data_IF_173903959871
#
_entry.id   IF_173903959871
#
_cell.length_a   1.000
_cell.length_b   1.000
_cell.length_c   1.000
_cell.angle_alpha   90.00
_cell.angle_beta   90.00
_cell.angle_gamma   90.00
#
_symmetry.space_group_name_H-M   'P 1'
#
loop_
_entity.id
_entity.type
_entity.pdbx_description
1 polymer ?
#
# COMPACT_ATOMS: atom_id res chain seq x y z
N UNK A 1 14.21 -11.51 27.10
CA UNK A 1 15.54 -11.52 28.04
C UNK A 1 16.68 -11.76 26.56
N UNK A 2 16.75 -12.76 26.35
CA UNK A 2 17.59 -12.94 24.85
C UNK A 2 17.42 -11.50 23.77
N UNK A 3 16.29 -11.46 23.28
CA UNK A 3 16.22 -10.27 22.30
C UNK A 3 16.42 -9.00 23.13
N UNK A 4 16.45 -8.42 23.81
CA UNK A 4 17.12 -7.14 24.70
C UNK A 4 18.41 -6.83 24.33
N UNK A 5 19.37 -8.17 24.65
CA UNK A 5 20.53 -8.33 24.53
C UNK A 5 21.00 -8.06 23.43
N UNK A 6 20.34 -9.02 22.40
CA UNK A 6 21.00 -8.84 20.94
C UNK A 6 21.05 -7.51 20.20
N UNK A 7 19.82 -6.77 20.58
CA UNK A 7 19.47 -5.21 20.13
C UNK A 7 20.35 -4.52 20.79
N UNK A 8 20.53 -4.66 21.98
CA UNK A 8 21.93 -3.63 23.00
C UNK A 8 23.50 -4.18 21.95
N UNK A 9 23.79 -4.91 21.80
CA UNK A 9 24.74 -5.59 21.22
C UNK A 9 24.86 -5.02 19.95
N UNK A 10 23.63 -4.58 18.69
CA UNK A 10 23.78 -4.05 17.62
C UNK A 10 23.31 -2.80 17.76
N UNK A 11 23.23 -2.26 18.59
CA UNK A 11 23.49 -0.70 19.38
C UNK A 11 25.22 -0.49 19.10
N UNK A 12 25.86 -1.02 20.02
CA UNK A 12 27.27 -0.60 20.52
C UNK A 12 28.42 -1.30 19.92
N UNK A 13 28.05 -2.01 19.59
CA UNK A 13 29.07 -2.75 18.37
C UNK A 13 29.54 -1.99 17.35
N UNK A 14 30.77 -2.31 16.55
CA UNK A 14 31.78 -1.39 15.36
C UNK A 14 30.36 -2.35 14.31
N UNK A 15 31.27 -1.68 13.17
CA UNK A 15 30.02 -2.31 12.06
C UNK A 15 30.68 -3.88 11.32
N UNK A 16 32.25 -4.01 11.70
CA UNK A 16 32.63 -5.42 11.28
C UNK A 16 32.39 -6.05 12.25
N UNK A 17 32.02 -5.96 13.86
CA UNK A 17 31.28 -6.68 14.74
C UNK A 17 29.85 -7.34 14.35
N UNK A 18 29.28 -6.42 13.94
CA UNK A 18 27.79 -6.00 13.02
C UNK A 18 27.58 -7.06 11.92
N UNK A 19 28.50 -7.04 11.26
CA UNK A 19 28.61 -8.14 9.66
C UNK A 19 28.81 -9.28 9.93
N UNK A 20 29.48 -9.54 11.45
CA UNK A 20 29.62 -11.16 11.43
C UNK A 20 28.75 -11.69 12.19
N UNK A 21 27.68 -10.93 12.97
CA UNK A 21 26.32 -11.39 13.63
C UNK A 21 25.39 -11.09 12.64
N UNK A 22 25.46 -10.12 11.60
CA UNK A 22 24.34 -10.60 10.65
C UNK A 22 24.10 -11.12 9.96
N UNK A 23 25.90 -11.66 9.45
CA UNK A 23 26.36 -12.77 8.58
C UNK A 23 25.28 -14.37 9.33
N UNK A 24 25.69 -14.11 10.66
CA UNK A 24 25.18 -15.64 11.66
C UNK A 24 23.41 -15.60 11.66
N UNK A 25 22.78 -14.54 11.71
CA UNK A 25 21.61 -14.18 12.33
C UNK A 25 20.47 -13.94 10.96
N UNK A 26 21.28 -13.70 9.74
CA UNK A 26 20.39 -13.23 8.56
C UNK A 26 19.78 -14.55 7.99
N UNK A 27 20.08 -15.88 8.43
CA UNK A 27 19.74 -16.99 8.05
C UNK A 27 18.08 -17.51 9.15
N UNK A 28 17.84 -16.73 9.83
CA UNK A 28 16.71 -16.93 10.69
C UNK A 28 15.95 -15.25 10.99
N UNK A 29 16.32 -14.58 10.34
CA UNK A 29 15.68 -12.90 10.15
C UNK A 29 14.34 -13.04 10.24
N UNK A 30 13.76 -13.43 9.49
CA UNK A 30 12.17 -13.84 9.28
C UNK A 30 11.67 -14.48 9.83
N UNK A 31 12.15 -15.17 10.65
CA UNK A 31 11.66 -16.52 11.83
C UNK A 31 11.55 -15.46 12.74
N UNK A 32 12.58 -14.76 13.11
CA UNK A 32 12.70 -13.57 14.18
C UNK A 32 11.76 -12.67 14.09
N UNK A 33 11.08 -11.92 13.13
CA UNK A 33 10.68 -11.02 12.22
C UNK A 33 9.23 -11.14 12.91
N UNK A 34 9.09 -12.56 12.38
CA UNK A 34 6.97 -13.11 12.94
C UNK A 34 7.01 -13.74 14.13
N UNK A 35 7.92 -13.64 15.27
CA UNK A 35 7.77 -14.22 16.42
C UNK A 35 7.66 -12.80 17.67
N UNK A 36 6.82 -13.23 18.63
CA UNK A 36 6.58 -12.08 19.16
C UNK A 36 7.36 -11.55 19.92
N UNK A 37 8.80 -11.78 20.39
CA UNK A 37 9.88 -11.13 21.03
C UNK A 37 10.91 -10.99 20.00
N UNK A 38 11.29 -11.78 18.76
CA UNK A 38 11.84 -11.95 18.10
C UNK A 38 11.62 -10.51 17.08
N UNK A 39 10.78 -9.91 16.72
CA UNK A 39 10.08 -9.17 15.86
C UNK A 39 10.98 -7.82 16.33
N UNK A 40 11.31 -7.13 17.48
CA UNK A 40 11.88 -6.12 18.40
C UNK A 40 13.41 -6.26 17.96
N UNK A 41 14.22 -7.38 18.07
CA UNK A 41 15.30 -7.63 18.12
C UNK A 41 15.77 -7.42 16.16
N UNK A 42 15.14 -8.08 15.15
CA UNK A 42 14.61 -8.04 13.57
C UNK A 42 14.83 -6.53 13.26
N UNK A 43 13.60 -5.97 13.70
CA UNK A 43 13.48 -4.87 13.36
C UNK A 43 14.74 -3.53 13.61
N UNK A 44 15.37 -3.71 15.13
CA UNK A 44 16.47 -3.38 15.39
C UNK A 44 17.69 -3.73 14.97
N UNK A 45 17.38 -5.19 14.24
CA UNK A 45 18.77 -5.38 13.66
C UNK A 45 19.22 -4.25 12.41
N UNK A 46 17.78 -3.84 11.58
CA UNK A 46 17.81 -3.68 9.94
C UNK A 46 17.54 -2.22 10.45
N UNK A 47 17.36 -1.75 11.62
CA UNK A 47 17.23 0.26 12.08
C UNK A 47 18.16 0.27 12.08
N UNK A 48 19.34 -0.47 12.52
CA UNK A 48 21.16 0.08 12.88
C UNK A 48 21.90 -0.19 11.48
N UNK A 49 21.51 -1.12 10.35
CA UNK A 49 21.88 -1.33 9.33
C UNK A 49 22.37 -0.18 8.47
N UNK A 50 23.67 -0.23 8.28
CA UNK A 50 23.44 1.17 7.85
C UNK A 50 25.08 0.95 6.45
N UNK A 51 25.59 -0.29 6.28
CA UNK A 51 26.82 -0.64 5.05
C UNK A 51 25.79 -0.95 4.10
N UNK A 52 26.40 -0.72 2.82
CA UNK A 52 25.81 -1.54 1.90
C UNK A 52 25.50 -3.07 2.14
N UNK A 53 26.38 -3.55 2.30
CA UNK A 53 27.07 -5.05 3.05
C UNK A 53 25.59 -5.85 3.58
N UNK A 54 25.52 -4.91 4.63
CA UNK A 54 24.10 -5.31 5.89
C UNK A 54 23.12 -4.95 5.48
N UNK A 55 22.89 -3.94 4.32
CA UNK A 55 21.34 -4.29 3.59
C UNK A 55 21.26 -5.23 2.85
N UNK A 56 22.14 -5.32 1.72
CA UNK A 56 22.26 -6.56 0.91
C UNK A 56 21.87 -7.93 1.72
N UNK A 57 22.51 -8.15 3.15
CA UNK A 57 22.85 -9.29 3.26
C UNK A 57 20.91 -9.45 4.21
N UNK A 58 20.67 -8.12 4.70
CA UNK A 58 18.86 -8.04 4.82
C UNK A 58 18.37 -8.38 3.88
N UNK A 59 18.42 -7.65 2.78
CA UNK A 59 17.35 -7.61 1.61
C UNK A 59 17.57 -9.07 0.96
N UNK A 60 18.41 -10.28 0.80
CA UNK A 60 18.18 -11.10 0.49
C UNK A 60 18.00 -12.37 1.77
N UNK A 61 17.62 -11.90 3.20
CA UNK A 61 17.26 -13.24 3.68
C UNK A 61 15.75 -13.18 3.82
N UNK A 62 15.45 -11.75 3.50
CA UNK A 62 13.40 -11.55 3.62
C UNK A 62 13.18 -11.78 2.10
N UNK A 63 13.93 -11.62 1.17
CA UNK A 63 13.25 -11.99 -0.37
C UNK A 63 11.80 -12.68 -0.21
N UNK A 64 12.43 -13.81 -0.25
CA UNK A 64 11.83 -15.31 -0.30
C UNK A 64 10.23 -15.14 0.28
N UNK A 65 10.55 -14.07 1.36
CA UNK A 65 9.23 -13.76 2.43
C UNK A 65 8.35 -12.67 2.36
N UNK A 66 8.75 -11.61 1.60
CA UNK A 66 8.26 -10.69 2.12
C UNK A 66 6.71 -11.03 1.81
N UNK A 67 6.01 -11.54 0.85
CA UNK A 67 4.74 -11.75 0.70
C UNK A 67 4.13 -12.65 2.07
N UNK A 68 4.07 -13.50 2.80
CA UNK A 68 3.82 -13.90 4.21
C UNK A 68 4.10 -12.93 5.28
N UNK A 69 5.48 -12.08 5.19
CA UNK A 69 5.96 -11.35 5.99
C UNK A 69 4.99 -9.66 6.28
N UNK A 70 4.55 -9.43 4.36
CA UNK A 70 3.32 -8.47 4.46
C UNK A 70 1.70 -8.74 5.37
N UNK A 71 1.89 -10.19 5.06
CA UNK A 71 0.21 -10.97 5.84
C UNK A 71 0.65 -11.17 7.56
N UNK A 72 1.64 -10.96 8.15
CA UNK A 72 1.92 -11.54 9.28
C UNK A 72 1.64 -10.13 10.47
N UNK A 73 1.52 -10.30 11.42
CA UNK A 73 1.22 -9.22 12.40
C UNK A 73 2.43 -8.15 13.02
N UNK A 74 3.70 -8.93 13.01
CA UNK A 74 4.68 -8.61 13.22
C UNK A 74 5.81 -8.37 12.04
N UNK A 75 5.35 -9.32 11.05
CA UNK A 75 6.55 -9.44 9.72
C UNK A 75 6.06 -8.11 8.69
N UNK A 76 4.77 -7.19 9.09
CA UNK A 76 4.67 -6.15 8.25
C UNK A 76 5.68 -5.22 8.58
N UNK A 77 5.96 -5.06 10.03
CA UNK A 77 6.42 -3.81 10.32
C UNK A 77 8.16 -4.20 10.15
N UNK A 78 8.49 -5.33 10.44
CA UNK A 78 10.48 -5.56 9.59
C UNK A 78 10.23 -5.14 8.43
N UNK A 79 9.25 -5.47 7.25
CA UNK A 79 9.38 -5.04 5.92
C UNK A 79 9.52 -3.36 6.16
N UNK A 80 8.48 -2.62 6.79
CA UNK A 80 8.24 -1.09 6.91
C UNK A 80 10.54 -0.56 7.30
N UNK A 81 10.78 -1.21 8.12
CA UNK A 81 12.41 -0.97 8.79
C UNK A 81 12.81 -0.97 7.24
N UNK A 82 12.71 -1.52 6.72
CA UNK A 82 13.67 -1.72 5.41
C UNK A 82 13.34 -0.05 4.43
N UNK A 83 12.67 0.46 4.66
CA UNK A 83 12.23 1.92 3.85
C UNK A 83 13.00 3.22 4.15
N UNK A 84 13.49 3.06 4.93
CA UNK A 84 14.62 4.02 5.08
C UNK A 84 16.07 3.29 4.81
N UNK A 85 16.02 2.30 3.88
CA UNK A 85 17.49 1.92 3.37
C UNK A 85 17.66 2.60 1.58
N UNK A 86 16.23 3.07 1.29
CA UNK A 86 16.55 3.70 0.26
C UNK A 86 16.69 3.15 -1.35
N UNK A 87 15.95 3.53 -2.39
CA UNK A 87 16.65 3.31 -3.47
C UNK A 87 18.24 2.92 -3.57
N UNK A 88 19.07 1.95 -4.04
CA UNK A 88 18.43 0.99 -4.69
C UNK A 88 17.88 -0.24 -3.60
N UNK A 89 17.82 -0.09 -2.18
CA UNK A 89 18.13 -1.18 -1.11
C UNK A 89 16.18 -1.52 -0.38
N UNK A 90 15.64 -0.66 -0.98
CA UNK A 90 14.16 -1.20 -0.62
C UNK A 90 13.48 -1.11 -1.75
N UNK A 91 14.41 -1.28 -2.77
CA UNK A 91 13.46 -1.43 -4.11
C UNK A 91 12.96 -3.27 -4.64
N UNK A 92 13.76 -3.87 -3.67
CA UNK A 92 13.33 -5.62 -3.94
C UNK A 92 11.73 -5.72 -3.38
N UNK A 93 11.44 -4.94 -2.12
CA UNK A 93 10.20 -5.02 -1.51
C UNK A 93 8.98 -4.24 -2.59
N UNK A 94 9.57 -3.28 -3.60
CA UNK A 94 8.44 -2.64 -4.19
C UNK A 94 7.86 -3.51 -5.35
N UNK A 95 9.28 -3.95 -5.91
CA UNK A 95 9.05 -5.29 -7.17
C UNK A 95 8.16 -6.09 -6.13
N UNK A 96 8.60 -6.79 -5.45
CA UNK A 96 7.21 -8.31 -4.80
C UNK A 96 6.04 -7.44 -4.43
N UNK A 97 5.84 -6.69 -4.00
CA UNK A 97 4.42 -5.88 -3.64
C UNK A 97 3.71 -5.39 -5.11
N UNK A 98 4.54 -5.06 -6.12
CA UNK A 98 3.88 -4.90 -7.14
C UNK A 98 3.24 -6.03 -8.25
N UNK A 99 4.12 -7.23 -8.03
CA UNK A 99 4.21 -8.63 -8.44
C UNK A 99 2.90 -9.22 -7.74
N UNK A 100 2.81 -9.03 -6.36
CA UNK A 100 1.74 -9.83 -5.56
C UNK A 100 0.96 -9.10 -5.18
N UNK A 101 0.45 -7.66 -5.94
CA UNK A 101 -0.04 -6.70 -5.30
C UNK A 101 -1.86 -7.33 -4.67
N UNK A 102 -2.70 -7.69 -5.39
CA UNK A 102 -3.77 -8.38 -5.45
C UNK A 102 -3.71 -9.19 -3.52
N UNK A 103 -2.49 -10.34 -3.61
CA UNK A 103 -2.52 -11.06 -2.73
C UNK A 103 -2.52 -10.48 -1.26
N UNK A 104 -1.91 -9.17 -1.35
CA UNK A 104 -1.28 -8.51 -0.33
C UNK A 104 -2.18 -7.56 -0.37
N UNK A 105 -2.75 -6.60 -0.61
CA UNK A 105 -4.10 -5.75 -0.98
C UNK A 105 -5.29 -6.28 0.10
N UNK A 106 -6.05 -7.62 0.08
CA UNK A 106 -6.94 -7.80 0.35
C UNK A 106 -6.58 -8.41 2.10
N UNK A 107 -5.82 -8.50 1.98
CA UNK A 107 -5.10 -8.72 3.49
C UNK A 107 -5.36 -7.90 4.57
N UNK A 108 -5.19 -7.91 5.67
CA UNK A 108 -5.94 -6.99 6.85
C UNK A 108 -4.32 -6.11 7.31
N UNK A 109 -3.32 -7.00 6.67
CA UNK A 109 -2.20 -6.51 7.64
C UNK A 109 -1.36 -5.52 6.52
N UNK A 110 -1.71 -6.67 5.26
CA UNK A 110 -0.93 -6.06 3.91
C UNK A 110 -1.51 -4.89 3.26
N UNK A 111 -2.88 -4.91 3.77
CA UNK A 111 -3.49 -3.40 3.01
C UNK A 111 -2.87 -2.28 3.61
N UNK A 112 -2.60 -2.42 5.15
CA UNK A 112 -2.27 -1.16 6.27
C UNK A 112 -0.61 -1.41 5.97
N UNK A 113 0.35 -2.15 5.43
CA UNK A 113 1.35 -2.16 5.38
C UNK A 113 1.71 -1.65 3.61
N UNK A 114 1.14 -1.74 2.84
CA UNK A 114 0.88 -1.26 1.04
C UNK A 114 0.48 0.57 1.67
N UNK A 115 -0.34 1.01 2.86
CA UNK A 115 -0.56 2.19 3.10
C UNK A 115 0.33 2.96 3.38
N UNK A 116 1.40 2.41 4.56
CA UNK A 116 1.94 2.61 5.35
C UNK A 116 3.28 2.72 4.80
N UNK A 117 3.71 2.28 3.39
CA UNK A 117 4.84 2.20 2.50
C UNK A 117 4.24 4.04 1.83
N UNK A 118 3.19 3.95 1.23
CA UNK A 118 2.62 5.05 0.73
C UNK A 118 2.58 6.05 1.35
N UNK A 119 2.72 6.23 2.57
CA UNK A 119 2.43 7.27 3.82
C UNK A 119 4.29 7.66 3.82
N UNK A 120 5.07 6.57 3.60
CA UNK A 120 6.67 6.80 4.19
C UNK A 120 7.49 8.16 3.46
N UNK A 121 8.22 8.93 4.52
CA UNK A 121 8.93 9.56 3.84
C UNK A 121 10.13 9.41 3.13
N UNK A 122 10.67 8.00 3.59
CA UNK A 122 11.55 7.32 3.14
C UNK A 122 11.19 6.59 1.41
N UNK A 123 9.46 6.55 1.06
CA UNK A 123 9.33 6.04 -0.09
C UNK A 123 9.90 7.26 -1.20
N UNK A 124 10.07 7.09 -2.61
CA UNK A 124 10.46 7.68 -3.30
C UNK A 124 9.71 8.24 -4.43
N UNK A 125 9.11 8.47 -5.36
CA UNK A 125 8.29 9.31 -6.13
C UNK A 125 7.79 8.33 -7.29
N UNK A 126 8.99 8.12 -7.88
CA UNK A 126 8.70 6.75 -8.58
C UNK A 126 8.36 5.63 -7.78
N UNK A 127 8.46 4.87 -6.64
CA UNK A 127 7.42 3.72 -5.76
C UNK A 127 6.26 4.46 -5.97
N UNK A 128 6.43 5.84 -5.12
CA UNK A 128 4.48 5.98 -5.06
C UNK A 128 3.70 6.34 -6.45
N UNK A 129 4.34 6.19 -7.60
CA UNK A 129 3.50 6.26 -8.72
C UNK A 129 3.53 4.52 -8.79
N UNK A 130 4.36 3.85 -9.17
CA UNK A 130 3.90 2.70 -9.42
C UNK A 130 3.24 1.44 -8.33
N UNK A 131 2.71 2.00 -7.39
CA UNK A 131 2.01 1.45 -6.14
C UNK A 131 0.61 2.26 -6.39
N UNK A 132 0.40 3.56 -6.55
CA UNK A 132 -0.47 4.44 -7.35
C UNK A 132 -1.32 3.60 -8.45
N UNK A 133 -0.40 3.44 -9.45
CA UNK A 133 -1.45 2.33 -10.79
C UNK A 133 -1.70 1.30 -10.26
N UNK A 134 -1.02 0.14 -9.60
CA UNK A 134 -1.40 -0.48 -9.18
C UNK A 134 -2.85 -0.52 -8.69
N UNK A 135 -2.82 0.27 -7.60
CA UNK A 135 -4.42 0.77 -6.95
C UNK A 135 -5.32 1.09 -7.64
N UNK A 136 -4.81 1.84 -9.12
CA UNK A 136 -6.41 2.57 -9.90
C UNK A 136 -6.63 0.88 -10.50
N UNK A 137 -5.48 0.05 -11.04
CA UNK A 137 -5.75 -0.84 -12.14
C UNK A 137 -6.06 -2.28 -11.17
N UNK A 138 -6.17 -2.49 -10.17
CA UNK A 138 -7.60 -3.17 -9.18
C UNK A 138 -8.68 -2.46 -8.41
N UNK A 139 -9.11 -1.38 -8.82
CA UNK A 139 -10.09 -0.36 -8.68
C UNK A 139 -11.09 -0.65 -8.00
N UNK A 140 -11.31 -1.67 -9.28
CA UNK A 140 -12.92 -2.43 -8.96
C UNK A 140 -13.03 -3.67 -7.50
N UNK A 141 -11.89 -4.02 -7.73
CA UNK A 141 -11.72 -5.44 -6.49
C UNK A 141 -11.70 -4.70 -5.19
N UNK A 142 -10.72 -3.70 -5.19
CA UNK A 142 -10.16 -3.07 -3.98
C UNK A 142 -11.39 -2.29 -3.63
N UNK A 143 -12.86 -2.03 -4.17
CA UNK A 143 -13.83 -1.49 -3.71
C UNK A 143 -14.82 -1.86 -2.83
N UNK A 144 -14.60 -3.56 -3.84
CA UNK A 144 -15.69 -4.33 -3.08
C UNK A 144 -14.85 -4.88 -1.33
N UNK A 145 -13.91 -4.53 -1.36
CA UNK A 145 -13.07 -5.45 -0.36
C UNK A 145 -12.74 -5.28 1.05
N UNK A 146 -12.64 -5.50 1.93
CA UNK A 146 -12.82 -4.52 3.43
C UNK A 146 -11.44 -4.08 4.00
N UNK A 147 -10.50 -4.74 3.49
CA UNK A 147 -9.28 -4.24 3.56
C UNK A 147 -8.71 -3.58 2.51
N UNK A 148 -9.09 -3.73 1.23
CA UNK A 148 -8.35 -3.16 -0.18
C UNK A 148 -9.19 -1.72 -0.29
N UNK A 149 -10.30 -1.66 0.24
CA UNK A 149 -11.35 -0.15 0.13
C UNK A 149 -10.86 1.09 0.80
N UNK A 150 -9.57 0.40 1.78
CA UNK A 150 -8.52 1.61 2.73
C UNK A 150 -7.47 1.71 1.60
N UNK A 151 -6.96 1.46 0.62
CA UNK A 151 -5.85 2.04 -0.52
C UNK A 151 -6.69 2.91 -1.33
N UNK A 152 -7.95 2.79 -1.86
CA UNK A 152 -8.76 3.69 -2.40
C UNK A 152 -8.89 4.71 -1.67
N UNK A 153 -9.30 5.07 -0.46
CA UNK A 153 -9.28 5.83 0.35
C UNK A 153 -8.31 6.81 0.42
N UNK A 154 -7.27 6.38 0.59
CA UNK A 154 -5.66 6.86 1.05
C UNK A 154 -5.71 7.34 -0.79
N UNK A 155 -5.42 6.79 -1.76
CA UNK A 155 -5.51 7.46 -3.35
C UNK A 155 -6.24 8.81 -3.57
N UNK A 156 -7.65 8.37 -2.96
CA UNK A 156 -8.44 9.64 -2.97
C UNK A 156 -8.19 10.97 -2.24
N UNK A 157 -7.94 10.40 -0.57
CA UNK A 157 -7.90 11.84 0.40
C UNK A 157 -6.81 12.34 0.32
N UNK A 158 -5.84 11.32 0.27
CA UNK A 158 -4.07 11.53 0.77
C UNK A 158 -3.44 11.58 0.13
N UNK A 159 -3.12 11.02 -1.36
CA UNK A 159 -2.55 10.45 -1.91
C UNK A 159 -1.95 12.26 -2.68
N UNK A 160 -0.82 12.43 -2.85
CA UNK A 160 -0.13 13.88 -3.48
C UNK A 160 -0.49 14.28 -4.91
N UNK A 161 -0.74 12.54 -5.66
CA UNK A 161 -0.94 12.69 -7.42
C UNK A 161 -1.93 13.76 -8.11
N UNK A 162 -1.76 14.74 -8.55
CA UNK A 162 -2.44 15.77 -9.62
C UNK A 162 -3.22 14.24 -10.31
N UNK A 163 -5.06 14.85 -10.25
CA UNK A 163 -5.81 14.44 -11.37
C UNK A 163 -6.38 12.88 -10.60
N UNK A 164 -6.01 12.32 -9.73
CA UNK A 164 -6.34 11.09 -8.91
C UNK A 164 -7.62 10.67 -8.92
N UNK A 165 -8.68 11.64 -9.09
CA UNK A 165 -10.10 11.66 -9.12
C UNK A 165 -10.58 11.25 -10.30
N UNK A 166 -10.17 12.01 -12.06
CA UNK A 166 -10.11 12.49 -12.94
C UNK A 166 -9.29 10.70 -14.00
N UNK A 167 -8.47 10.36 -13.22
CA UNK A 167 -7.73 8.87 -13.07
C UNK A 167 -8.42 7.95 -12.81
N UNK A 168 -8.89 7.42 -11.47
CA UNK A 168 -9.90 6.65 -11.15
C UNK A 168 -10.99 6.55 -11.46
N UNK A 169 -12.20 7.17 -11.92
CA UNK A 169 -13.49 7.47 -12.45
C UNK A 169 -13.53 6.37 -13.73
N UNK A 170 -12.45 6.87 -15.02
CA UNK A 170 -13.21 5.89 -16.02
C UNK A 170 -12.68 4.78 -15.75
N UNK A 171 -11.94 4.06 -14.42
CA UNK A 171 -11.91 2.59 -14.48
C UNK A 171 -13.03 1.73 -13.54
N UNK A 172 -13.87 2.57 -12.85
CA UNK A 172 -15.17 2.55 -12.44
C UNK A 172 -16.18 2.00 -13.07
N UNK A 173 -16.17 2.97 -13.94
CA UNK A 173 -17.47 3.20 -15.27
C UNK A 173 -18.02 1.87 -15.43
N UNK A 174 -17.03 0.88 -16.18
CA UNK A 174 -17.90 -0.44 -16.26
C UNK A 174 -18.59 -1.25 -15.51
N UNK A 175 -18.45 -0.71 -14.22
CA UNK A 175 -18.59 -2.04 -13.06
C UNK A 175 -20.07 -0.55 -11.93
N UNK A 176 -20.06 0.36 -12.71
CA UNK A 176 -21.28 1.15 -11.97
C UNK A 176 -22.46 0.34 -11.51
N UNK A 177 -23.09 -0.38 -11.68
CA UNK A 177 -24.17 -1.27 -11.66
C UNK A 177 -23.82 -1.70 -9.99
N UNK A 178 -22.85 -2.58 -10.40
CA UNK A 178 -22.41 -3.52 -9.31
C UNK A 178 -21.48 -3.09 -8.28
N UNK A 179 -21.16 -1.42 -7.65
CA UNK A 179 -20.13 -0.95 -7.12
C UNK A 179 -21.55 -0.26 -6.46
N UNK A 180 -22.50 0.38 -6.74
CA UNK A 180 -23.53 1.24 -6.57
C UNK A 180 -24.42 0.05 -5.73
N UNK A 181 -24.93 -0.74 -6.17
CA UNK A 181 -25.64 -1.74 -4.98
C UNK A 181 -24.81 -2.80 -4.33
N UNK A 182 -23.43 -2.66 -3.91
CA UNK A 182 -22.47 -3.23 -3.14
C UNK A 182 -22.22 -2.39 -1.85
N UNK A 183 -22.15 -2.99 -0.85
CA UNK A 183 -22.33 -2.26 0.36
C UNK A 183 -21.00 -1.61 0.87
N UNK A 184 -20.14 -2.05 -0.36
CA UNK A 184 -19.06 -1.48 0.02
C UNK A 184 -18.22 -0.01 -0.65
N UNK A 185 -18.66 -0.62 -2.34
CA UNK A 185 -18.59 -0.18 -3.42
C UNK A 185 -18.84 1.37 -3.82
N UNK A 186 -19.88 1.09 -3.25
CA UNK A 186 -21.14 2.82 -3.46
C UNK A 186 -20.27 3.90 -2.41
N UNK A 187 -19.39 3.13 -1.63
CA UNK A 187 -18.60 4.26 -0.95
C UNK A 187 -17.38 4.73 -1.27
N UNK A 188 -16.92 4.17 -2.44
CA UNK A 188 -15.80 4.64 -3.07
C UNK A 188 -16.54 5.80 -4.22
N UNK A 189 -17.45 5.18 -4.77
CA UNK A 189 -18.50 6.31 -6.11
C UNK A 189 -18.39 7.02 -4.99
N UNK A 190 -19.66 7.23 -4.10
CA UNK A 190 -20.38 8.67 -3.21
C UNK A 190 -18.88 9.48 -3.12
N UNK A 191 -17.66 8.90 -2.47
CA UNK A 191 -16.39 9.63 -2.20
C UNK A 191 -15.96 10.45 -3.31
N UNK A 192 -16.19 9.99 -4.46
CA UNK A 192 -15.73 10.45 -5.87
C UNK A 192 -16.38 11.91 -6.03
N UNK A 193 -18.06 11.28 -6.20
CA UNK A 193 -19.30 12.56 -6.61
C UNK A 193 -19.42 13.39 -5.40
N UNK A 194 -19.05 13.19 -4.47
CA UNK A 194 -18.85 14.26 -2.80
C UNK A 194 -17.38 14.93 -3.26
N UNK A 195 -16.47 14.69 -3.97
CA UNK A 195 -15.38 15.57 -3.81
C UNK A 195 -15.50 17.12 -4.45
N UNK A 196 -15.68 18.20 -3.54
CA UNK A 196 -16.08 19.21 -4.39
C UNK A 196 -15.05 20.56 -4.17
N UNK A 197 -13.48 19.84 -4.46
CA UNK A 197 -11.96 20.38 -4.88
C UNK A 197 -11.75 19.88 -6.34
N UNK A 198 -12.30 18.43 -6.52
CA UNK A 198 -11.36 18.54 -8.01
C UNK A 198 -12.93 17.65 -8.32
N UNK A 199 -13.99 17.78 -8.78
CA UNK A 199 -15.16 17.81 -9.51
C UNK A 199 -14.90 16.96 -10.58
N UNK A 200 -14.40 17.00 -11.27
CA UNK A 200 -13.82 16.24 -12.69
C UNK A 200 -13.93 14.62 -12.18
N UNK A 201 -14.07 14.10 -11.42
CA UNK A 201 -14.17 12.78 -11.15
C UNK A 201 -15.94 12.56 -11.17
N UNK A 202 -15.86 13.42 -10.46
CA UNK A 202 -17.46 13.25 -10.11
C UNK A 202 -18.59 13.44 -11.61
N UNK A 203 -17.83 14.26 -12.50
CA UNK A 203 -18.17 14.83 -13.97
C UNK A 203 -18.69 13.39 -14.98
N UNK A 204 -17.23 13.15 -15.06
CA UNK A 204 -17.13 11.81 -15.45
C UNK A 204 -18.17 11.09 -15.23
N UNK A 205 -18.08 11.01 -14.09
CA UNK A 205 -19.35 9.45 -13.71
C UNK A 205 -20.75 10.11 -13.85
N UNK A 206 -20.86 11.29 -13.60
CA UNK A 206 -22.32 11.74 -13.64
C UNK A 206 -22.90 12.00 -14.94
N UNK A 207 -22.28 12.30 -16.17
CA UNK A 207 -22.33 12.33 -17.41
C UNK A 207 -22.31 10.69 -18.11
N UNK A 208 -21.52 9.77 -17.37
CA UNK A 208 -21.53 8.61 -17.95
C UNK A 208 -22.94 7.85 -17.37
N UNK A 209 -23.60 8.37 -16.22
CA UNK A 209 -24.75 8.10 -16.17
C UNK A 209 -26.20 8.42 -16.24
N UNK A 210 -26.06 9.86 -16.86
CA UNK A 210 -27.54 11.09 -17.14
C UNK A 210 -27.20 11.44 -18.34
N UNK A 211 -26.28 11.23 -18.88
CA UNK A 211 -25.59 11.95 -20.22
C UNK A 211 -25.02 13.45 -20.09
N UNK A 212 -24.22 14.44 -20.83
CA UNK A 212 -24.49 15.20 -20.71
C UNK A 212 -25.29 16.41 -20.10
N UNK A 213 -24.95 17.26 -19.21
CA UNK A 213 -25.91 18.10 -19.14
C UNK A 213 -26.24 19.57 -20.14
N UNK A 214 -28.05 19.36 -20.59
CA UNK A 214 -28.14 20.65 -21.24
C UNK A 214 -28.54 21.17 -20.97
N UNK A 215 -28.14 22.42 -20.88
CA UNK A 215 -28.98 23.28 -19.86
C UNK A 215 -30.28 23.78 -20.57
N UNK A 216 -30.79 23.59 -22.06
CA UNK A 216 -31.53 23.54 -23.04
C UNK A 216 -32.56 22.04 -22.71
N UNK A 217 -32.45 21.41 -21.66
CA UNK A 217 -33.33 20.34 -22.20
C UNK A 217 -34.03 20.74 -21.06
N UNK A 218 -35.65 20.32 -20.58
CA UNK A 218 -36.24 20.72 -19.37
C UNK A 218 -36.26 19.24 -18.70
N UNK A 219 -35.73 19.79 -17.55
CA UNK A 219 -35.60 19.20 -16.17
C UNK A 219 -37.35 18.42 -16.14
N UNK A 220 -37.51 17.03 -17.00
CA UNK A 220 -38.76 16.07 -16.67
C UNK A 220 -40.01 17.10 -17.48
N UNK A 221 -40.37 16.21 -19.11
CA UNK A 221 -40.80 15.85 -19.38
C UNK A 221 -41.39 14.35 -19.80
N UNK A 222 -41.85 13.26 -19.30
CA UNK A 222 -42.20 12.08 -19.63
C UNK A 222 -42.20 11.42 -17.93
N UNK A 223 -43.04 11.25 -17.60
CA UNK A 223 -43.19 9.87 -16.22
C UNK A 223 -44.76 10.08 -15.28
N UNK A 224 -45.30 9.70 -16.87
CA UNK A 224 -46.59 9.99 -16.90
C UNK A 224 -48.07 9.33 -18.13
N UNK A 225 -48.73 8.53 -17.59
CA UNK A 225 -49.16 7.82 -18.85
C UNK A 225 -48.81 6.35 -19.50
N UNK A 226 -48.83 5.02 -18.76
CA UNK A 226 -49.58 4.25 -18.98
C UNK A 226 -50.03 2.98 -18.37
#
# INVERSE_FOLDING_TARGET
>A
LGNTVVQKIFDICDNCIKDIMLREVSKYLCQMGIHKNGTWAAQKIINVANSPRQKQIISKSLLPYITPLFKDTFGNYVLQCCLKFGSPWNDFIIEVMLANFWNISQDRFGSRAIRAFLESSDSNFEQTVLLSSVIVLYAEYLATNSNGSLLLTWFLDTCTLSDRHRILAPRLLPHMAQLCTHKLGCLTILKILNNRTDTRGGEIILNALFGEYDPSKPLNSEAGEQ
#
